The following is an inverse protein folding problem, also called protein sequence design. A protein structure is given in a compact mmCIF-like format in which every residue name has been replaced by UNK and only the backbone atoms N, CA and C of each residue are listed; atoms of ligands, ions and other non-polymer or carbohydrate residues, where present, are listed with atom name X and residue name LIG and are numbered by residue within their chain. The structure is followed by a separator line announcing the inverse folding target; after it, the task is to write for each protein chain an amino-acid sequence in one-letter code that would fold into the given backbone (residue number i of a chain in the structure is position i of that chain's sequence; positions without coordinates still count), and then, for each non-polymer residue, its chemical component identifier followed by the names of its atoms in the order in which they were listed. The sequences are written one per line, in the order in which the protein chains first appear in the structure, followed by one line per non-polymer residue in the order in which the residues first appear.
data_IF_345540895108
#
_entry.id   IF_345540895108
#
_cell.length_a   1.000
_cell.length_b   1.000
_cell.length_c   1.000
_cell.angle_alpha   90.00
_cell.angle_beta   90.00
_cell.angle_gamma   90.00
#
_symmetry.space_group_name_H-M   'P 1'
#
loop_
_entity.id
_entity.type
_entity.pdbx_description
1 polymer ?
#
# COMPACT_ATOMS: atom_id res chain seq x y z
N UNK A 1 2.25 7.20 11.01
CA UNK A 1 2.65 8.80 9.76
C UNK A 1 1.01 8.14 8.56
N UNK A 2 0.67 9.23 7.84
CA UNK A 2 -0.05 9.15 7.13
C UNK A 2 -0.22 9.30 5.84
N UNK A 3 0.05 7.96 5.08
CA UNK A 3 0.18 8.41 3.21
C UNK A 3 -1.29 8.46 2.89
N UNK A 4 -1.07 9.27 1.79
CA UNK A 4 -2.73 9.87 1.07
C UNK A 4 -2.24 9.10 -0.32
N UNK A 5 -3.19 8.56 -1.06
CA UNK A 5 -2.99 8.35 -1.74
C UNK A 5 -4.23 8.56 -3.16
N UNK A 6 -3.96 8.40 -4.18
CA UNK A 6 -5.01 8.60 -5.53
C UNK A 6 -4.78 8.31 -6.31
N UNK A 7 -6.19 7.39 -6.58
CA UNK A 7 -5.77 6.04 -7.59
C UNK A 7 -7.22 6.48 -8.72
N UNK A 8 -6.50 6.13 -9.86
CA UNK A 8 -7.55 6.49 -10.85
C UNK A 8 -7.70 5.01 -11.39
N UNK A 9 -9.53 4.85 -11.42
CA UNK A 9 -9.61 3.04 -12.09
C UNK A 9 -11.16 3.30 -12.98
N UNK A 10 -10.91 2.84 -13.56
CA UNK A 10 -12.02 2.71 -14.52
C UNK A 10 -13.32 1.31 -14.17
N UNK A 11 -14.83 1.49 -14.36
CA UNK A 11 -15.48 0.84 -13.88
C UNK A 11 -15.11 -0.90 -13.08
N UNK A 12 -15.91 -1.45 -11.95
CA UNK A 12 -16.58 -2.60 -11.88
C UNK A 12 -15.34 -4.07 -11.53
N UNK A 13 -14.08 -4.26 -11.43
CA UNK A 13 -13.50 -5.18 -10.77
C UNK A 13 -12.82 -5.44 -9.95
N UNK A 14 -12.82 -6.18 -9.02
CA UNK A 14 -12.07 -5.94 -7.76
C UNK A 14 -10.46 -5.85 -7.79
N UNK A 15 -10.11 -5.05 -6.86
CA UNK A 15 -8.79 -5.20 -6.66
C UNK A 15 -7.81 -4.98 -5.43
N UNK A 16 -6.83 -5.21 -5.20
CA UNK A 16 -6.18 -5.55 -4.02
C UNK A 16 -4.89 -4.37 -3.85
N UNK A 17 -4.67 -3.69 -2.96
CA UNK A 17 -3.89 -2.66 -2.92
C UNK A 17 -2.68 -3.27 -1.96
N UNK A 18 -1.71 -2.96 -2.68
CA UNK A 18 -0.38 -3.32 -1.85
C UNK A 18 0.60 -1.87 -1.36
N UNK A 19 0.72 -2.10 -0.27
CA UNK A 19 2.25 -1.27 0.01
C UNK A 19 3.24 -1.68 0.38
N UNK A 20 4.84 -1.43 -0.40
CA UNK A 20 5.79 -1.44 -0.07
C UNK A 20 6.36 -0.26 0.84
N UNK A 21 7.09 -0.67 1.80
CA UNK A 21 7.40 0.69 2.91
C UNK A 21 9.05 0.43 2.62
N UNK A 22 9.81 0.81 2.20
CA UNK A 22 11.23 1.01 2.62
C UNK A 22 11.74 1.37 3.90
N UNK A 23 12.07 0.89 4.84
CA UNK A 23 12.45 1.50 6.12
C UNK A 23 13.82 1.34 6.64
N UNK A 24 14.87 2.42 7.29
CA UNK A 24 15.81 2.04 8.22
C UNK A 24 15.46 2.22 9.20
N UNK A 25 16.09 0.52 10.51
CA UNK A 25 15.45 0.58 11.35
C UNK A 25 16.53 -0.88 12.08
N UNK A 26 16.93 0.28 12.98
CA UNK A 26 18.08 -0.26 13.71
C UNK A 26 19.42 0.36 12.68
N UNK A 27 19.69 1.21 12.07
CA UNK A 27 20.89 1.22 10.76
C UNK A 27 20.36 0.27 9.56
N UNK A 28 19.38 -0.61 9.62
CA UNK A 28 19.54 -1.70 8.65
C UNK A 28 18.34 -1.10 7.49
N UNK A 29 18.42 -1.44 6.39
CA UNK A 29 17.62 -1.20 5.58
C UNK A 29 16.57 -2.24 5.46
N UNK A 30 15.14 -1.89 5.41
CA UNK A 30 14.10 -3.25 5.88
C UNK A 30 12.66 -2.96 5.11
N UNK A 31 12.29 -3.88 3.96
CA UNK A 31 10.70 -3.07 3.52
C UNK A 31 9.80 -4.25 4.43
N UNK A 32 9.09 -3.47 4.28
CA UNK A 32 7.16 -3.92 5.11
C UNK A 32 6.68 -3.81 3.81
N UNK A 33 5.99 -5.07 3.83
CA UNK A 33 4.47 -5.15 2.92
C UNK A 33 3.61 -4.99 3.74
N UNK A 34 2.26 -4.67 2.83
CA UNK A 34 0.97 -4.10 3.75
C UNK A 34 0.15 -4.29 2.53
N UNK A 35 -1.10 -5.55 3.26
CA UNK A 35 -1.13 -5.63 3.90
C UNK A 35 0.19 -7.00 4.62
N UNK A 36 0.25 -7.26 5.78
CA UNK A 36 1.33 -7.79 6.37
C UNK A 36 0.77 -9.62 5.70
N UNK A 37 1.54 -10.67 5.64
CA UNK A 37 1.24 -12.07 5.68
C UNK A 37 -0.51 -12.67 6.45
N UNK A 38 0.32 -11.74 7.71
CA UNK A 38 -1.52 -12.36 8.42
C UNK A 38 -2.33 -12.06 8.42
N UNK A 39 -2.51 -10.54 7.61
CA UNK A 39 -3.45 -9.65 7.32
C UNK A 39 -4.06 -9.60 5.85
N UNK A 40 -3.27 -10.72 5.05
CA UNK A 40 -3.75 -10.71 3.80
C UNK A 40 -5.21 -11.27 3.75
N UNK A 41 -6.12 -11.21 3.52
CA UNK A 41 -7.57 -11.68 3.81
C UNK A 41 -8.50 -10.97 4.42
N UNK A 42 -8.07 -9.48 5.18
CA UNK A 42 -9.01 -8.67 6.13
C UNK A 42 -9.49 -8.11 4.82
N UNK A 43 -10.76 -7.21 5.47
CA UNK A 43 -11.79 -7.09 4.00
C UNK A 43 -11.04 -5.44 3.83
N UNK A 44 -10.54 -4.76 5.07
CA UNK A 44 -10.30 -3.19 5.12
C UNK A 44 -8.92 -3.63 3.90
N UNK A 45 -8.79 -4.45 3.55
CA UNK A 45 -7.53 -3.60 1.63
C UNK A 45 -8.43 -4.37 0.67
N UNK A 46 -9.81 -5.15 0.48
CA UNK A 46 -10.23 -5.24 -0.69
C UNK A 46 -11.18 -3.57 -0.81
N UNK A 47 -10.65 -3.53 -2.00
CA UNK A 47 -11.11 -2.29 -2.45
C UNK A 47 -12.08 -2.31 -3.58
N UNK A 48 -13.72 -2.00 -3.53
CA UNK A 48 -14.54 -1.71 -4.74
C UNK A 48 -14.53 -0.05 -5.03
N UNK A 49 -13.59 -0.46 -6.44
CA UNK A 49 -13.39 1.17 -6.58
C UNK A 49 -14.15 1.19 -7.50
N UNK A 50 -15.42 2.28 -7.90
CA UNK A 50 -16.01 2.64 -8.28
C UNK A 50 -16.04 4.49 -8.81
N UNK A 51 -15.34 4.92 -10.10
CA UNK A 51 -15.01 6.19 -10.02
C UNK A 51 -13.19 6.44 -9.39
N UNK A 52 -13.59 7.70 -9.74
CA UNK A 52 -12.06 8.48 -8.71
C UNK A 52 -12.07 8.25 -7.24
N UNK A 53 -11.73 7.32 -6.47
CA UNK A 53 -11.83 7.20 -5.06
C UNK A 53 -10.45 7.67 -4.53
N UNK A 54 -10.62 8.66 -4.17
CA UNK A 54 -9.34 8.34 -2.52
C UNK A 54 -9.21 7.89 -1.22
N UNK A 55 -8.72 6.92 -1.01
CA UNK A 55 -8.41 5.87 -0.40
C UNK A 55 -7.62 5.85 0.92
N UNK A 56 -8.39 6.79 1.97
CA UNK A 56 -6.93 6.63 3.22
C UNK A 56 -6.53 5.64 3.80
N UNK A 57 -5.68 5.47 4.27
CA UNK A 57 -5.62 4.72 5.30
C UNK A 57 -4.35 5.07 6.23
N UNK A 58 -4.34 4.54 7.85
CA UNK A 58 -3.40 4.54 8.60
C UNK A 58 -2.57 3.43 8.36
N UNK A 59 -1.14 3.56 8.48
CA UNK A 59 -0.45 2.10 8.85
C UNK A 59 0.32 2.57 10.18
N UNK A 60 0.43 1.58 10.95
CA UNK A 60 1.58 1.25 12.00
C UNK A 60 3.30 1.04 11.10
N UNK A 61 4.19 1.54 11.83
CA UNK A 61 5.44 0.85 11.32
C UNK A 61 6.05 0.69 12.97
N UNK A 62 6.75 -0.12 12.70
CA UNK A 62 7.73 -0.32 14.16
C UNK A 62 8.31 0.96 14.57
N UNK A 63 8.48 1.36 16.18
CA UNK A 63 9.21 2.20 16.82
C UNK A 63 10.71 2.01 15.86
N UNK A 64 11.30 3.55 16.34
CA UNK A 64 12.78 3.52 15.46
C UNK A 64 12.75 2.95 14.15
N UNK A 65 11.75 3.18 13.42
CA UNK A 65 11.84 2.92 11.96
C UNK A 65 11.92 4.72 11.25
N UNK A 66 12.54 4.97 10.48
CA UNK A 66 12.77 5.81 9.24
C UNK A 66 12.26 5.24 7.93
N UNK A 67 10.93 6.03 8.17
CA UNK A 67 10.76 5.51 6.21
C UNK A 67 11.55 6.57 5.32
N UNK A 68 11.66 5.82 4.29
CA UNK A 68 12.29 6.20 2.81
C UNK A 68 11.88 5.82 1.57
N UNK A 69 11.07 5.07 1.54
CA UNK A 69 10.11 4.84 -0.06
C UNK A 69 8.92 4.27 0.13
N UNK A 70 7.93 4.93 -0.16
CA UNK A 70 6.53 3.97 -0.07
C UNK A 70 6.28 3.53 -1.91
N UNK A 71 5.87 2.31 -1.68
CA UNK A 71 5.15 2.02 -3.49
C UNK A 71 3.95 1.84 -2.72
N UNK A 72 3.10 2.30 -3.06
CA UNK A 72 1.75 1.63 -3.81
C UNK A 72 1.24 0.93 -4.34
N UNK A 73 0.86 -0.13 -5.06
CA UNK A 73 1.27 -1.67 -5.84
C UNK A 73 -0.79 -1.73 -6.07
N UNK A 74 -1.43 -1.46 -6.77
CA UNK A 74 -2.78 -1.89 -7.33
C UNK A 74 -2.49 -3.91 -7.87
N UNK A 75 -3.12 -4.19 -7.35
CA UNK A 75 -3.17 -5.70 -8.39
C UNK A 75 -4.65 -5.68 -8.30
N UNK A 76 -5.04 -6.66 -9.86
CA UNK A 76 -6.38 -7.41 -10.02
C UNK A 76 -5.77 -8.85 -10.72
N UNK A 77 -6.41 -9.77 -10.38
CA UNK A 77 -6.31 -11.15 -10.19
C UNK A 77 -4.70 -11.71 -9.86
N UNK A 78 -4.68 -11.19 -9.10
CA UNK A 78 -2.84 -11.14 -9.03
C UNK A 78 -1.94 -10.72 -9.42
N UNK A 79 -2.19 -10.11 -10.80
CA UNK A 79 -1.31 -9.25 -11.74
C UNK A 79 -1.08 -7.88 -11.27
N UNK A 80 -0.23 -7.35 -10.80
CA UNK A 80 0.04 -5.95 -10.95
C UNK A 80 -0.21 -4.81 -12.61
N UNK A 81 -1.17 -3.99 -12.03
CA UNK A 81 -1.99 -3.42 -12.71
C UNK A 81 -1.24 -1.73 -13.15
N UNK A 82 -0.78 -1.69 -11.97
CA UNK A 82 -0.36 0.26 -11.68
C UNK A 82 0.77 0.16 -10.55
N UNK A 83 1.55 0.90 -10.87
CA UNK A 83 2.31 1.53 -9.17
C UNK A 83 2.51 2.75 -9.22
N UNK A 84 2.66 3.00 -7.78
CA UNK A 84 3.02 4.74 -7.70
C UNK A 84 4.33 4.61 -6.78
N UNK A 85 5.28 5.33 -6.73
CA UNK A 85 6.71 5.24 -5.41
C UNK A 85 6.46 7.14 -5.03
N UNK A 86 7.27 7.14 -3.87
CA UNK A 86 7.69 8.02 -3.30
C UNK A 86 8.27 7.84 -2.50
N UNK A 87 9.64 8.84 -2.60
CA UNK A 87 10.79 8.59 -1.61
C UNK A 87 10.97 10.03 -1.42
N UNK A 88 11.39 9.39 0.18
CA UNK A 88 11.69 10.77 1.28
C UNK A 88 12.84 11.18 1.46
#
# INVERSE_FOLDING_TARGET
MAVIYRLDAGTGVLRTLELLLAVRQEGKNVIINLPSKAEQGSANHRLEIKHHQRIEGLFSVPPGTTLKDVEARILQDGKLRTRRALTL
#
